data_IF_869678967571
#
_entry.id   IF_869678967571
#
_cell.length_a   1.000
_cell.length_b   1.000
_cell.length_c   1.000
_cell.angle_alpha   90.00
_cell.angle_beta   90.00
_cell.angle_gamma   90.00
#
_symmetry.space_group_name_H-M   'P 1'
#
loop_
_entity.id
_entity.type
_entity.pdbx_description
1 polymer ?
#
# COMPACT_ATOMS: atom_id res chain seq x y z
N UNK A 1 -6.81 2.06 -10.66
CA UNK A 1 -7.33 2.72 -11.72
C UNK A 1 -8.41 3.40 -11.85
N UNK A 2 -9.57 2.44 -11.38
CA UNK A 2 -11.16 2.91 -11.98
C UNK A 2 -11.32 4.01 -10.63
N UNK A 3 -10.57 4.08 -9.34
CA UNK A 3 -11.10 4.93 -8.34
C UNK A 3 -10.46 6.06 -8.71
N UNK A 4 -9.21 6.16 -9.74
CA UNK A 4 -8.15 7.82 -9.69
C UNK A 4 -9.00 7.95 -10.99
N UNK A 5 -10.10 7.43 -11.76
CA UNK A 5 -10.47 8.32 -12.84
C UNK A 5 -11.79 8.36 -12.77
N UNK A 6 -12.30 7.97 -11.67
CA UNK A 6 -13.52 8.24 -10.78
C UNK A 6 -13.40 9.90 -10.48
N UNK A 7 -12.50 10.12 -9.47
CA UNK A 7 -11.93 11.14 -8.96
C UNK A 7 -11.74 12.42 -9.79
N UNK A 8 -11.23 11.73 -10.98
CA UNK A 8 -10.65 12.87 -11.57
C UNK A 8 -11.87 13.02 -12.81
N UNK A 9 -13.40 12.54 -12.01
CA UNK A 9 -14.11 12.36 -13.70
C UNK A 9 -13.81 11.78 -15.15
N UNK A 10 -12.56 11.05 -15.12
CA UNK A 10 -12.26 10.56 -16.66
C UNK A 10 -12.77 9.51 -16.74
N UNK A 11 -13.56 9.60 -18.50
CA UNK A 11 -14.00 8.21 -19.19
C UNK A 11 -13.30 7.61 -19.04
N UNK A 12 -13.45 6.05 -18.18
CA UNK A 12 -12.81 4.85 -19.11
C UNK A 12 -12.57 4.58 -20.07
N UNK A 13 -11.48 4.34 -21.10
CA UNK A 13 -11.79 3.69 -22.16
C UNK A 13 -11.17 2.16 -21.77
N UNK A 14 -11.94 1.26 -22.36
CA UNK A 14 -11.71 -0.29 -21.99
C UNK A 14 -11.49 -0.93 -23.35
N UNK A 15 -11.39 -0.30 -24.52
CA UNK A 15 -10.98 -0.86 -25.84
C UNK A 15 -9.45 -0.30 -26.05
N UNK A 16 -8.59 -1.39 -25.16
CA UNK A 16 -7.12 -1.65 -25.45
C UNK A 16 -6.93 -2.26 -26.25
N UNK A 17 -5.85 -1.99 -27.41
CA UNK A 17 -5.78 -3.55 -28.16
C UNK A 17 -4.14 -3.93 -27.82
N UNK A 18 -3.33 -3.00 -27.22
CA UNK A 18 -2.40 -3.63 -26.96
C UNK A 18 -1.74 -3.33 -25.13
N UNK A 19 -1.04 -3.91 -24.84
CA UNK A 19 -0.59 -3.85 -23.64
C UNK A 19 -0.07 -2.06 -23.42
N UNK A 20 0.79 -2.06 -24.21
CA UNK A 20 1.41 -0.50 -24.61
C UNK A 20 0.54 0.52 -24.24
N UNK A 21 -0.69 0.46 -25.20
CA UNK A 21 -1.58 1.08 -25.43
C UNK A 21 -2.47 1.32 -23.47
N UNK A 22 -2.21 0.07 -22.54
CA UNK A 22 -3.07 0.72 -21.63
C UNK A 22 -2.14 0.66 -20.16
N UNK A 23 -0.80 0.80 -20.60
CA UNK A 23 0.04 1.53 -19.89
C UNK A 23 0.40 2.86 -19.66
N UNK A 24 0.55 3.40 -20.87
CA UNK A 24 -0.09 4.65 -21.28
C UNK A 24 -1.28 5.31 -21.19
N UNK A 25 -2.37 4.40 -21.11
CA UNK A 25 -3.68 5.22 -20.93
C UNK A 25 -3.58 5.61 -19.39
N UNK A 26 -3.24 4.23 -18.36
CA UNK A 26 -2.92 4.18 -17.01
C UNK A 26 -2.19 5.71 -16.49
N UNK A 27 -0.99 5.81 -17.09
CA UNK A 27 0.26 6.73 -16.81
C UNK A 27 -0.75 7.90 -16.99
N UNK A 28 -1.59 8.20 -18.27
CA UNK A 28 -2.02 9.55 -18.47
C UNK A 28 -3.30 10.02 -17.26
N UNK A 29 -3.99 8.76 -16.66
CA UNK A 29 -4.66 8.96 -15.51
C UNK A 29 -4.23 9.36 -13.82
N UNK A 30 -3.15 8.47 -14.06
CA UNK A 30 -2.40 8.73 -12.77
C UNK A 30 -1.85 10.61 -12.93
N UNK A 31 -1.07 10.62 -14.00
CA UNK A 31 -0.34 12.44 -13.90
C UNK A 31 -1.82 12.92 -13.62
N UNK A 32 -3.22 12.92 -14.43
CA UNK A 32 -4.12 13.87 -13.92
C UNK A 32 -4.37 13.90 -12.85
N UNK A 33 -4.89 12.81 -12.17
CA UNK A 33 -5.02 12.46 -10.81
C UNK A 33 -3.74 13.38 -9.96
N UNK A 34 -2.43 12.84 -9.62
CA UNK A 34 -1.63 13.65 -9.12
C UNK A 34 -1.20 14.86 -9.71
N UNK A 35 -2.08 15.46 -10.35
CA UNK A 35 -2.22 17.13 -10.62
C UNK A 35 -3.40 17.78 -9.73
N UNK A 36 -4.50 17.06 -9.79
CA UNK A 36 -5.01 16.91 -9.07
C UNK A 36 -5.33 17.09 -7.75
N UNK A 37 -4.38 16.17 -7.40
CA UNK A 37 -4.61 16.09 -5.91
C UNK A 37 -3.61 17.18 -5.49
N UNK A 38 -2.52 17.76 -6.31
CA UNK A 38 -1.66 18.55 -5.73
C UNK A 38 -1.98 19.92 -5.23
N UNK A 39 -3.35 20.53 -6.22
CA UNK A 39 -4.55 21.57 -6.04
C UNK A 39 -5.22 21.34 -4.63
N UNK A 40 -5.21 20.44 -4.37
CA UNK A 40 -6.18 20.22 -2.91
C UNK A 40 -4.97 20.36 -1.80
N UNK A 41 -6.19 20.80 -0.67
CA UNK A 41 -5.03 20.81 0.40
C UNK A 41 -5.56 19.06 1.25
N UNK A 42 -4.65 18.40 1.21
CA UNK A 42 -4.37 17.15 2.21
C UNK A 42 -4.40 17.04 3.54
N UNK A 43 -5.63 16.95 3.43
CA UNK A 43 -5.55 15.76 5.47
C UNK A 43 -4.17 15.04 5.99
N UNK A 44 -3.64 15.85 6.89
CA UNK A 44 -2.64 15.14 7.80
C UNK A 44 -3.01 14.53 9.10
N UNK A 45 -4.53 14.63 9.65
CA UNK A 45 -4.57 13.11 10.21
C UNK A 45 -4.07 12.06 10.11
N UNK A 46 -3.31 11.88 10.94
CA UNK A 46 -3.34 10.15 11.40
C UNK A 46 -4.66 9.28 11.55
N UNK A 47 -4.61 8.66 11.32
CA UNK A 47 -5.47 6.96 11.39
C UNK A 47 -4.83 6.09 12.38
N UNK A 48 -5.62 6.06 13.78
CA UNK A 48 -4.75 4.92 14.66
C UNK A 48 -4.88 3.67 14.10
N UNK A 49 -4.07 2.99 13.94
CA UNK A 49 -3.64 1.50 13.42
C UNK A 49 -4.07 0.61 14.38
N UNK A 50 -5.32 -0.30 13.94
CA UNK A 50 -5.77 -1.57 14.55
C UNK A 50 -4.93 -2.45 15.06
N UNK A 51 -4.91 -3.03 16.91
CA UNK A 51 -4.29 -3.19 17.41
C UNK A 51 -3.22 -4.60 16.67
N UNK A 52 -3.94 -5.13 15.92
CA UNK A 52 -3.44 -6.52 14.95
C UNK A 52 -2.31 -5.78 14.31
N UNK A 53 -2.58 -4.51 13.67
CA UNK A 53 -1.70 -4.02 12.72
C UNK A 53 -0.06 -3.16 13.31
N UNK A 54 -0.99 -2.81 14.58
CA UNK A 54 0.30 -2.18 15.32
C UNK A 54 1.24 -3.71 15.86
N UNK A 55 0.65 -4.61 16.63
CA UNK A 55 1.97 -5.51 16.78
C UNK A 55 2.68 -5.88 15.64
N UNK A 56 2.38 -6.11 14.28
CA UNK A 56 2.88 -6.32 13.19
C UNK A 56 4.24 -5.32 12.92
N UNK A 57 3.35 -4.17 12.81
CA UNK A 57 4.02 -2.92 12.66
C UNK A 57 5.49 -2.86 13.37
N UNK A 58 5.26 -3.03 14.91
CA UNK A 58 6.17 -3.23 15.55
C UNK A 58 7.46 -4.41 15.34
N UNK A 59 6.87 -5.09 15.06
CA UNK A 59 7.66 -6.51 14.48
C UNK A 59 8.52 -6.36 13.63
N UNK A 60 7.80 -5.63 12.63
CA UNK A 60 8.27 -5.32 10.92
C UNK A 60 9.70 -4.27 10.93
N UNK A 61 9.50 -3.40 11.94
CA UNK A 61 10.14 -2.04 12.90
C UNK A 61 11.72 -2.99 13.04
N UNK A 62 11.56 -3.97 13.50
CA UNK A 62 12.85 -4.98 14.12
C UNK A 62 13.46 -5.00 13.46
N UNK A 63 13.49 -5.45 12.10
CA UNK A 63 14.30 -6.02 10.72
C UNK A 63 13.67 -4.71 9.65
N UNK A 64 13.06 -3.97 9.58
CA UNK A 64 13.05 -3.19 8.02
C UNK A 64 12.92 -1.78 9.18
N UNK A 65 13.36 -1.06 7.75
CA UNK A 65 12.82 0.38 7.64
C UNK A 65 11.61 1.00 7.36
N UNK A 66 10.68 0.57 8.10
CA UNK A 66 9.64 1.20 7.16
C UNK A 66 8.89 2.07 8.21
N UNK A 67 7.55 2.53 7.46
CA UNK A 67 6.89 4.11 7.64
C UNK A 67 5.66 3.63 7.52
N UNK A 68 4.60 3.47 8.65
CA UNK A 68 3.16 3.67 8.49
C UNK A 68 2.93 5.01 7.20
N UNK A 69 1.99 4.42 6.55
CA UNK A 69 1.06 5.36 5.55
C UNK A 69 -0.25 5.66 6.10
N UNK A 70 -0.48 6.38 6.97
CA UNK A 70 -1.36 6.33 7.97
C UNK A 70 -1.87 7.73 7.87
N UNK A 71 -2.14 8.29 6.43
CA UNK A 71 -2.87 9.60 6.58
C UNK A 71 -3.16 9.65 4.93
N UNK A 72 -4.24 10.56 4.55
CA UNK A 72 -4.31 11.03 3.45
C UNK A 72 -2.75 11.86 2.65
N UNK A 73 -2.39 12.11 3.38
CA UNK A 73 -1.08 13.06 3.18
C UNK A 73 0.09 12.35 2.65
N UNK A 74 -0.15 11.17 3.62
CA UNK A 74 1.49 10.14 3.47
C UNK A 74 1.11 9.42 2.05
N UNK A 75 -0.64 9.04 2.54
CA UNK A 75 -0.58 7.86 0.75
C UNK A 75 -0.36 8.78 -0.14
N UNK A 76 -0.72 10.08 -0.76
CA UNK A 76 -0.84 10.66 -1.60
C UNK A 76 0.73 10.96 -2.09
N UNK A 77 1.46 11.64 -0.82
CA UNK A 77 2.69 11.97 -1.28
C UNK A 77 3.93 10.47 -1.46
N UNK A 78 3.20 9.40 -1.25
CA UNK A 78 4.26 8.25 -1.14
C UNK A 78 3.41 8.12 -2.89
N UNK A 79 2.02 7.86 -3.32
CA UNK A 79 1.82 7.55 -4.64
C UNK A 79 2.56 8.68 -5.64
N UNK A 80 2.58 10.34 -5.57
CA UNK A 80 3.15 11.17 -6.24
C UNK A 80 5.05 10.50 -6.23
N UNK A 81 5.81 9.85 -5.20
CA UNK A 81 7.27 10.12 -5.43
C UNK A 81 7.17 8.79 -5.82
N UNK A 82 6.38 7.35 -5.75
CA UNK A 82 6.72 6.56 -5.73
C UNK A 82 5.79 5.91 -7.59
N UNK A 83 5.26 7.10 -7.99
CA UNK A 83 4.77 6.86 -9.46
C UNK A 83 4.07 5.54 -9.37
N UNK A 84 2.41 5.80 -8.98
CA UNK A 84 1.69 4.47 -8.36
C UNK A 84 0.40 4.81 -8.03
N UNK A 85 -0.64 3.69 -7.73
CA UNK A 85 -1.74 4.64 -7.31
C UNK A 85 -2.29 4.36 -5.78
N UNK A 86 -1.41 4.04 -4.95
CA UNK A 86 -1.15 3.98 -3.57
C UNK A 86 -2.27 5.15 -2.72
N UNK A 87 -2.10 6.38 -3.15
CA UNK A 87 -2.83 7.68 -2.94
C UNK A 87 -4.61 7.12 -2.92
N UNK A 88 -5.05 6.59 -3.72
CA UNK A 88 -6.08 6.03 -4.04
C UNK A 88 -6.79 4.80 -2.51
N UNK A 89 -5.75 4.69 -1.22
CA UNK A 89 -6.25 4.04 -0.36
C UNK A 89 -6.25 4.52 0.63
N UNK A 90 -7.11 5.31 0.82
CA UNK A 90 -7.22 6.07 1.69
C UNK A 90 -8.31 5.74 2.59
N UNK A 91 -9.19 5.45 1.80
CA UNK A 91 -10.17 4.69 2.75
C UNK A 91 -10.11 3.64 3.22
N UNK A 92 -9.28 2.15 2.60
CA UNK A 92 -8.97 1.02 2.68
C UNK A 92 -8.07 0.85 4.12
N UNK A 93 -7.26 2.11 4.68
CA UNK A 93 -6.37 2.04 5.26
C UNK A 93 -7.04 3.10 6.28
N UNK A 94 -8.13 3.87 6.46
CA UNK A 94 -8.91 4.54 7.40
C UNK A 94 -10.06 3.94 8.11
N UNK A 95 -10.38 2.92 7.19
CA UNK A 95 -10.96 1.64 8.19
C UNK A 95 -10.58 0.39 8.33
N UNK A 96 -8.98 0.63 7.95
CA UNK A 96 -8.35 -0.39 9.15
C UNK A 96 -8.33 -2.12 7.92
N UNK A 97 -9.06 -1.91 6.84
CA UNK A 97 -8.83 -2.76 5.92
C UNK A 97 -7.55 -3.11 5.06
N UNK A 98 -6.63 -2.41 5.17
CA UNK A 98 -5.63 -2.15 4.57
C UNK A 98 -4.74 -1.82 5.79
N UNK A 99 -3.59 -2.16 6.00
CA UNK A 99 -2.14 -1.59 6.00
C UNK A 99 -1.32 -1.58 5.50
N UNK A 100 -0.79 -0.02 4.63
CA UNK A 100 0.02 0.27 4.13
C UNK A 100 1.28 0.70 4.39
N UNK A 101 2.31 0.62 4.09
CA UNK A 101 3.76 1.61 4.85
C UNK A 101 4.95 1.17 3.48
N UNK A 102 5.65 2.15 3.46
CA UNK A 102 6.93 2.48 2.74
C UNK A 102 7.75 2.07 3.58
N UNK A 103 8.87 1.26 2.60
CA UNK A 103 10.05 0.40 3.37
C UNK A 103 11.23 0.95 2.38
N UNK A 104 12.42 1.44 3.30
CA UNK A 104 13.75 1.86 2.26
C UNK A 104 14.34 0.24 2.73
N UNK A 105 14.70 -0.83 1.49
CA UNK A 105 15.42 -2.10 1.30
C UNK A 105 16.68 -1.93 0.46
N UNK A 106 17.85 -1.77 1.44
CA UNK A 106 19.08 -2.33 -0.06
C UNK A 106 18.99 -0.76 -0.24
N UNK A 107 18.93 -0.11 -0.25
CA UNK A 107 18.96 1.70 -0.43
C UNK A 107 17.71 2.11 -2.13
N UNK A 108 16.68 1.35 -2.16
CA UNK A 108 15.69 1.38 -2.81
C UNK A 108 14.26 1.56 -2.26
N UNK A 109 13.33 2.65 -2.30
CA UNK A 109 12.32 2.23 -2.16
C UNK A 109 11.17 1.29 -2.77
N UNK A 110 10.23 1.08 -1.18
CA UNK A 110 9.26 -0.18 -2.04
C UNK A 110 7.46 0.32 -0.82
N UNK A 111 6.67 0.21 -1.60
CA UNK A 111 5.68 0.37 -0.92
C UNK A 111 4.83 -1.30 -0.72
N UNK A 112 4.52 -1.19 0.29
CA UNK A 112 3.68 -2.87 0.73
C UNK A 112 2.37 -2.29 1.24
N UNK A 113 1.24 -3.12 0.84
CA UNK A 113 -0.58 -3.14 1.07
C UNK A 113 0.12 -4.66 2.24
N UNK A 114 -0.54 -5.20 3.34
CA UNK A 114 -1.47 -6.32 3.79
C UNK A 114 -2.61 -5.65 3.80
N UNK A 115 -3.13 -6.80 3.32
CA UNK A 115 -4.67 -7.18 3.89
C UNK A 115 -5.24 -8.39 4.69
N UNK A 116 -6.46 -8.34 5.31
CA UNK A 116 -6.53 -9.49 6.32
C UNK A 116 -8.13 -9.87 5.88
N UNK A 117 -7.99 -11.24 4.91
CA UNK A 117 -9.32 -11.83 4.88
C UNK A 117 -9.29 -13.25 6.13
N UNK A 118 -10.38 -13.73 6.92
CA UNK A 118 -10.74 -14.45 7.84
C UNK A 118 -9.36 -14.75 8.91
N UNK A 119 -8.52 -13.60 9.40
CA UNK A 119 -7.82 -13.29 10.34
C UNK A 119 -6.68 -14.20 9.78
N UNK A 120 -6.15 -14.21 8.06
CA UNK A 120 -5.17 -14.31 7.68
C UNK A 120 -5.10 -13.06 7.04
N UNK A 121 -3.60 -12.51 7.38
CA UNK A 121 -2.87 -11.70 6.55
C UNK A 121 -2.24 -12.09 5.30
N UNK A 122 -1.91 -11.24 4.38
CA UNK A 122 -1.36 -11.58 3.33
C UNK A 122 -0.62 -10.65 2.53
N UNK A 123 -0.02 -10.43 2.06
CA UNK A 123 0.66 -9.93 1.07
C UNK A 123 -0.09 -9.02 -0.47
N UNK A 124 -0.58 -7.96 -0.46
CA UNK A 124 -1.25 -7.60 -1.52
C UNK A 124 -1.00 -7.59 -2.55
N UNK A 125 0.03 -6.61 -2.20
CA UNK A 125 1.08 -5.48 -2.84
C UNK A 125 2.53 -5.40 -2.60
N UNK A 126 3.61 -5.92 -3.29
CA UNK A 126 4.66 -5.34 -2.73
C UNK A 126 5.53 -4.67 -4.16
N UNK A 127 5.63 -3.19 -4.26
CA UNK A 127 6.22 -2.52 -5.34
C UNK A 127 6.93 -1.41 -4.81
N UNK A 128 7.97 -1.31 -6.12
CA UNK A 128 9.04 -0.44 -6.01
C UNK A 128 8.19 0.74 -6.75
N UNK A 129 9.14 2.22 -7.22
CA UNK A 129 8.59 2.83 -8.69
C UNK A 129 8.49 2.80 -9.74
N UNK A 130 7.41 3.36 -10.07
CA UNK A 130 6.92 2.58 -11.24
C UNK A 130 6.18 1.51 -11.55
N UNK A 131 5.60 0.64 -10.19
CA UNK A 131 5.03 -0.34 -9.97
C UNK A 131 6.40 -1.91 -10.20
N UNK A 132 7.58 -1.43 -10.27
CA UNK A 132 8.44 -2.29 -10.56
C UNK A 132 8.13 -3.37 -9.58
N UNK A 133 8.93 -4.51 -9.95
CA UNK A 133 8.73 -6.08 -8.56
C UNK A 133 9.84 -5.69 -8.11
N UNK A 134 9.27 -6.09 -6.52
CA UNK A 134 10.45 -6.10 -5.14
C UNK A 134 11.32 -7.02 -5.75
N UNK A 135 12.23 -7.40 -4.99
CA UNK A 135 12.73 -8.55 -4.93
C UNK A 135 12.65 -9.68 -3.76
N UNK A 136 12.57 -11.06 -4.43
CA UNK A 136 11.93 -12.40 -3.87
C UNK A 136 12.70 -12.85 -1.97
N UNK A 137 13.38 -11.50 -1.90
CA UNK A 137 13.90 -11.79 -0.42
C UNK A 137 13.47 -10.41 0.68
N UNK A 138 12.81 -9.91 0.01
CA UNK A 138 11.86 -8.55 0.70
C UNK A 138 10.49 -9.12 0.89
N UNK A 139 10.19 -9.67 -0.47
CA UNK A 139 8.61 -10.87 -0.05
C UNK A 139 8.87 -12.18 1.06
N UNK A 140 9.82 -12.81 0.88
CA UNK A 140 9.94 -13.82 2.12
C UNK A 140 10.28 -13.11 3.49
N UNK A 141 11.07 -11.98 3.74
CA UNK A 141 10.94 -11.17 4.49
C UNK A 141 10.24 -10.81 5.57
N UNK A 142 9.58 -10.26 4.49
CA UNK A 142 7.84 -9.61 5.50
C UNK A 142 6.81 -10.44 5.17
N UNK A 143 6.82 -12.20 4.80
CA UNK A 143 5.73 -13.29 4.65
C UNK A 143 6.30 -13.58 5.94
N UNK A 144 7.94 -14.03 5.84
CA UNK A 144 8.10 -15.00 7.37
C UNK A 144 8.19 -14.19 9.05
N UNK A 145 7.86 -12.53 8.60
CA UNK A 145 7.36 -11.77 9.67
C UNK A 145 5.60 -12.00 9.99
N UNK A 146 5.25 -12.03 9.48
CA UNK A 146 3.75 -12.28 9.28
C UNK A 146 3.47 -13.60 9.79
N UNK A 147 3.95 -14.84 9.68
CA UNK A 147 3.67 -15.85 10.15
C UNK A 147 4.29 -15.87 11.40
N UNK A 148 5.14 -15.81 11.71
CA UNK A 148 5.79 -15.82 13.27
C UNK A 148 4.74 -14.89 14.19
N UNK A 149 4.42 -13.68 13.62
CA UNK A 149 2.82 -13.10 14.06
C UNK A 149 1.78 -13.83 14.44
N UNK A 150 1.26 -14.49 13.25
CA UNK A 150 -0.08 -15.46 13.29
C UNK A 150 0.37 -16.81 14.49
N UNK A 151 1.18 -17.41 14.17
CA UNK A 151 1.47 -18.81 14.97
C UNK A 151 1.60 -17.74 16.38
N UNK A 152 2.07 -16.93 16.65
CA UNK A 152 2.10 -16.74 18.56
C UNK A 152 0.70 -16.03 18.76
N UNK A 153 -0.22 -15.87 18.42
CA UNK A 153 -1.69 -15.65 18.09
C UNK A 153 -2.73 -17.11 18.38
N UNK A 154 -2.10 -17.89 17.49
CA UNK A 154 -2.94 -19.28 17.96
C UNK A 154 -2.47 -20.21 19.28
N UNK A 155 -0.97 -19.82 19.65
CA UNK A 155 -0.42 -20.53 20.63
C UNK A 155 -1.12 -19.70 21.81
N UNK A 156 -1.39 -18.29 22.03
CA UNK A 156 -1.74 -17.96 23.39
C UNK A 156 -3.58 -18.14 23.38
N UNK A 157 -4.67 -18.39 21.96
CA UNK A 157 -5.60 -18.78 22.03
C UNK A 157 -5.23 -20.15 22.83
N UNK A 158 -4.61 -21.29 22.60
CA UNK A 158 -4.97 -22.68 23.30
C UNK A 158 -4.46 -22.97 24.75
N UNK A 159 -4.31 -21.89 25.33
CA UNK A 159 -3.45 -21.83 26.66
C UNK A 159 -4.57 -21.39 28.03
N UNK A 160 -5.99 -21.44 27.02
CA UNK A 160 -7.32 -20.62 27.92
C UNK A 160 -8.39 -22.47 28.06
#
# INVERSE_FOLDING_TARGET
MYEMAYDIKKKLDVNFKTLNGLIKYHNSVLEEYHTKILSKKLDKTEYKLKEKWKELDDKLKNTLKINPLNSEYKLQKEGMYMKHCVGGYTKSVKTGKSYIFSIYYEDKPYTCELTMKKDIININQLYGRFNTIAPDALYKLIGDTIKQSQERIMKDETII
#
